data_IF_241543651849
#
_entry.id   IF_241543651849
#
_cell.length_a   1.000
_cell.length_b   1.000
_cell.length_c   1.000
_cell.angle_alpha   90.00
_cell.angle_beta   90.00
_cell.angle_gamma   90.00
#
_symmetry.space_group_name_H-M   'P 1'
#
loop_
_entity.id
_entity.type
_entity.pdbx_description
1 polymer ?
#
# COMPACT_ATOMS: atom_id res chain seq x y z
N UNK A 1 6.12 -11.10 0.97
CA UNK A 1 6.81 -10.79 -0.02
C UNK A 1 8.51 -11.67 0.80
N UNK A 2 9.72 -12.18 -0.09
CA UNK A 2 10.69 -12.58 0.48
C UNK A 2 11.27 -11.25 0.98
N UNK A 3 12.06 -10.98 2.24
CA UNK A 3 13.05 -10.14 2.78
C UNK A 3 13.88 -9.65 2.08
N UNK A 4 14.46 -10.65 1.35
CA UNK A 4 15.70 -10.30 0.33
C UNK A 4 15.10 -9.26 -0.85
N UNK A 5 14.06 -9.58 -1.38
CA UNK A 5 13.37 -8.41 -1.97
C UNK A 5 13.31 -7.33 -2.22
N UNK A 6 12.42 -7.15 -0.37
CA UNK A 6 12.36 -5.78 -0.08
C UNK A 6 13.44 -5.32 -0.04
N UNK A 7 14.57 -5.67 0.38
CA UNK A 7 16.10 -4.94 0.76
C UNK A 7 16.69 -4.70 -0.59
N UNK A 8 16.37 -5.34 -1.62
CA UNK A 8 16.94 -5.10 -3.29
C UNK A 8 16.45 -3.40 -3.36
N UNK A 9 14.85 -3.17 -3.53
CA UNK A 9 13.85 -2.72 -3.92
C UNK A 9 14.24 -1.17 -3.27
N UNK A 10 14.19 -1.24 -1.86
CA UNK A 10 14.85 -0.16 -0.82
C UNK A 10 16.07 0.20 -1.19
N UNK A 11 17.41 -0.50 -1.69
CA UNK A 11 18.42 -0.15 -1.91
C UNK A 11 18.50 0.90 -3.30
N UNK A 12 17.72 0.61 -4.40
CA UNK A 12 17.37 0.67 -5.88
C UNK A 12 16.75 2.37 -5.91
N UNK A 13 15.66 2.21 -5.11
CA UNK A 13 14.71 3.51 -4.42
C UNK A 13 15.78 4.74 -3.77
N UNK A 14 16.22 4.00 -2.80
CA UNK A 14 16.80 4.91 -2.27
C UNK A 14 18.62 5.72 -2.60
N UNK A 15 18.74 4.73 -3.95
CA UNK A 15 19.97 5.57 -4.89
C UNK A 15 19.44 6.31 -5.42
N UNK A 16 18.30 6.04 -6.65
CA UNK A 16 17.02 7.04 -7.02
C UNK A 16 16.87 8.57 -5.59
N UNK A 17 16.43 8.19 -5.28
CA UNK A 17 16.20 9.44 -4.60
C UNK A 17 17.57 10.21 -4.12
N UNK A 18 19.03 9.76 -4.05
CA UNK A 18 19.94 10.34 -3.26
C UNK A 18 20.33 11.23 -4.76
N UNK A 19 20.29 10.33 -5.89
CA UNK A 19 20.81 11.02 -7.48
C UNK A 19 20.08 12.11 -7.79
N UNK A 20 18.64 12.00 -7.32
CA UNK A 20 18.13 12.92 -8.23
C UNK A 20 17.71 14.14 -6.95
N UNK A 21 18.21 14.03 -5.69
CA UNK A 21 18.00 15.15 -4.66
C UNK A 21 16.81 15.29 -4.69
N UNK A 22 15.83 14.36 -4.36
CA UNK A 22 14.45 14.66 -4.41
C UNK A 22 14.25 14.87 -2.81
N UNK A 23 13.67 16.06 -2.60
CA UNK A 23 13.31 16.41 -1.37
C UNK A 23 12.11 17.21 -1.23
N UNK A 24 11.21 16.48 -0.34
CA UNK A 24 9.80 17.13 0.02
C UNK A 24 10.13 18.08 1.66
N UNK A 25 9.67 19.08 1.42
CA UNK A 25 9.42 20.22 2.40
C UNK A 25 8.63 18.99 3.71
N UNK A 26 9.31 19.60 4.86
CA UNK A 26 8.90 18.54 5.97
C UNK A 26 8.69 17.22 6.22
N UNK A 27 8.87 16.42 5.15
CA UNK A 27 8.94 14.91 5.22
C UNK A 27 10.25 14.61 5.39
N UNK A 28 11.06 13.68 6.29
CA UNK A 28 12.27 13.49 6.29
C UNK A 28 12.60 12.16 5.64
N UNK A 29 14.00 11.88 5.09
CA UNK A 29 14.13 11.32 3.75
C UNK A 29 14.05 9.88 4.10
N UNK A 30 13.86 9.35 5.26
CA UNK A 30 13.69 7.71 5.81
C UNK A 30 12.37 7.73 5.41
N UNK A 31 11.36 9.02 5.88
CA UNK A 31 9.77 8.68 5.61
C UNK A 31 9.69 8.39 4.07
N UNK A 32 9.95 9.61 3.29
CA UNK A 32 9.73 9.25 2.26
C UNK A 32 10.32 8.17 1.37
N UNK A 33 11.36 7.40 1.98
CA UNK A 33 12.22 6.17 1.13
C UNK A 33 10.80 5.37 2.06
N UNK A 34 10.35 5.09 2.94
CA UNK A 34 9.75 4.54 3.29
C UNK A 34 7.97 4.51 2.60
N UNK A 35 7.59 5.55 2.72
CA UNK A 35 6.46 5.65 1.65
C UNK A 35 6.48 5.30 0.10
N UNK A 36 7.46 6.04 -0.22
CA UNK A 36 7.66 5.06 -1.58
C UNK A 36 8.35 3.58 -1.84
N UNK A 37 8.82 2.94 -1.10
CA UNK A 37 8.84 1.84 -0.68
C UNK A 37 7.43 0.98 -0.80
N UNK A 38 6.52 1.30 0.03
CA UNK A 38 5.49 0.98 0.71
C UNK A 38 4.29 0.96 0.12
N UNK A 39 4.01 2.08 -1.36
CA UNK A 39 3.72 2.05 -2.30
C UNK A 39 4.40 0.91 -3.34
N UNK A 40 5.77 0.47 -3.93
CA UNK A 40 6.23 -0.10 -5.11
C UNK A 40 5.99 -1.78 -4.22
N UNK A 41 6.42 -1.75 -3.22
CA UNK A 41 6.17 -3.14 -2.49
C UNK A 41 4.98 -3.53 -1.62
N UNK A 42 4.74 -2.82 -0.68
CA UNK A 42 3.94 -3.23 0.02
C UNK A 42 2.18 -3.20 -0.28
N UNK A 43 1.31 -2.51 0.23
CA UNK A 43 0.09 -2.32 0.08
C UNK A 43 -0.11 -0.97 -0.24
N UNK A 44 0.61 0.02 -0.36
CA UNK A 44 0.62 1.49 -0.59
C UNK A 44 -0.18 1.95 0.67
N UNK A 45 -1.31 2.83 0.22
CA UNK A 45 -2.11 4.05 1.46
C UNK A 45 -2.54 2.83 2.85
N UNK A 46 -2.80 1.97 2.33
CA UNK A 46 -3.54 0.88 3.20
C UNK A 46 -2.63 0.12 4.51
N UNK A 47 -1.17 0.42 4.19
CA UNK A 47 -0.05 -0.46 4.21
C UNK A 47 -0.06 0.25 6.31
N UNK A 48 -0.69 0.85 6.90
CA UNK A 48 -1.21 1.38 7.53
C UNK A 48 -2.06 0.80 8.62
N UNK A 49 -2.96 0.71 7.79
CA UNK A 49 -4.00 -0.28 8.36
C UNK A 49 -3.97 -1.54 8.46
N UNK A 50 -2.96 -2.58 7.57
CA UNK A 50 -2.78 -3.54 7.58
C UNK A 50 -1.79 -4.05 8.95
N UNK A 51 -0.85 -2.61 9.39
CA UNK A 51 -0.22 -2.89 10.40
C UNK A 51 -0.52 -3.12 11.40
N UNK A 52 -1.54 -2.37 11.98
CA UNK A 52 -2.93 -2.19 12.97
C UNK A 52 -3.30 -3.09 13.75
N UNK A 53 -2.86 -3.83 14.49
CA UNK A 53 -3.13 -4.78 15.26
C UNK A 53 -4.83 -5.08 15.51
N UNK A 54 -5.53 -3.94 15.96
CA UNK A 54 -6.65 -3.72 16.08
C UNK A 54 -8.13 -3.94 14.70
N UNK A 55 -7.03 -3.04 13.93
CA UNK A 55 -7.92 -3.33 12.62
C UNK A 55 -8.38 -4.66 12.06
N UNK A 56 -9.88 -4.84 11.78
CA UNK A 56 -9.95 -6.63 11.61
C UNK A 56 -10.68 -6.98 10.32
N UNK A 57 -11.10 -5.34 9.73
CA UNK A 57 -11.77 -5.54 8.56
C UNK A 57 -11.53 -4.17 7.84
N UNK A 58 -10.94 -4.42 6.38
CA UNK A 58 -10.80 -3.28 5.60
C UNK A 58 -11.68 -3.37 4.14
N UNK A 59 -12.19 -2.53 4.19
CA UNK A 59 -13.43 -2.14 2.85
C UNK A 59 -13.12 -1.23 1.65
N UNK A 60 -12.53 -1.83 0.61
CA UNK A 60 -11.89 -0.60 -0.23
C UNK A 60 -13.20 -0.70 -1.61
N UNK A 61 -13.78 0.36 -1.96
CA UNK A 61 -15.13 0.73 -2.61
C UNK A 61 -14.54 1.73 -3.78
N UNK A 62 -13.55 0.97 -4.54
CA UNK A 62 -13.02 1.98 -5.96
C UNK A 62 -12.07 3.07 -5.17
N UNK A 63 -12.23 4.00 -6.15
CA UNK A 63 -11.44 5.83 -5.74
C UNK A 63 -12.42 6.37 -4.72
N UNK A 64 -14.18 5.74 -4.35
CA UNK A 64 -14.86 6.50 -3.73
C UNK A 64 -14.46 6.57 -2.37
N UNK A 65 -13.98 5.43 -1.42
CA UNK A 65 -13.69 5.71 -0.17
C UNK A 65 -12.96 4.75 -0.18
N UNK A 66 -12.26 4.31 1.24
CA UNK A 66 -11.75 3.31 2.34
C UNK A 66 -12.81 3.60 3.72
N UNK A 67 -13.13 2.37 4.18
CA UNK A 67 -13.77 1.83 5.44
C UNK A 67 -13.07 0.90 6.36
N UNK A 68 -12.84 0.98 7.49
CA UNK A 68 -12.25 0.12 8.05
C UNK A 68 -12.99 -0.14 9.45
N UNK A 69 -12.75 -1.76 10.10
CA UNK A 69 -13.63 -1.72 11.60
C UNK A 69 -12.35 -2.36 12.44
N UNK A 70 -12.34 -1.67 13.96
CA UNK A 70 -11.52 -1.34 14.81
C UNK A 70 -12.19 -2.35 15.70
N UNK A 71 -11.15 -3.02 16.76
CA UNK A 71 -11.85 -3.53 17.85
C UNK A 71 -12.43 -2.57 18.80
N UNK A 72 -13.39 -2.60 18.93
CA UNK A 72 -14.10 -1.82 20.06
C UNK A 72 -14.74 -0.70 19.75
N UNK A 73 -14.29 0.23 18.82
CA UNK A 73 -14.68 1.26 18.14
C UNK A 73 -15.57 1.19 16.79
N UNK A 74 -15.52 0.30 16.27
CA UNK A 74 -16.83 -0.25 14.99
C UNK A 74 -15.87 0.68 13.51
N UNK A 75 -16.88 0.73 12.52
CA UNK A 75 -17.01 1.19 11.34
C UNK A 75 -16.19 3.02 11.57
N UNK A 76 -14.74 2.42 10.58
CA UNK A 76 -14.64 3.95 10.34
C UNK A 76 -13.88 4.46 9.30
N UNK A 77 -13.89 5.93 9.14
CA UNK A 77 -13.19 5.99 7.31
C UNK A 77 -11.89 6.71 7.48
N UNK A 78 -11.43 6.02 6.47
CA UNK A 78 -9.93 6.59 6.51
C UNK A 78 -9.98 7.64 5.58
N UNK A 79 -9.22 8.49 6.54
CA UNK A 79 -8.92 9.63 5.60
C UNK A 79 -7.92 10.02 3.96
N UNK A 80 -7.25 8.92 3.64
CA UNK A 80 -6.98 8.76 2.45
C UNK A 80 -7.90 8.15 1.29
N UNK A 81 -7.43 8.28 -0.12
CA UNK A 81 -8.43 7.25 -0.92
C UNK A 81 -7.75 7.15 -1.96
N UNK A 82 -7.65 5.86 -2.65
CA UNK A 82 -7.04 5.60 -4.06
C UNK A 82 -7.42 7.01 -5.70
N UNK A 83 -6.73 7.50 -5.68
CA UNK A 83 -6.83 8.50 -6.80
C UNK A 83 -7.25 8.05 -8.32
N UNK A 84 -6.87 6.57 -8.35
CA UNK A 84 -7.51 5.86 -9.81
C UNK A 84 -7.73 4.21 -9.48
N UNK A 85 -8.77 3.90 -10.53
CA UNK A 85 -8.98 2.66 -10.28
C UNK A 85 -8.10 1.78 -10.81
N UNK A 86 -6.67 1.75 -11.48
CA UNK A 86 -5.74 1.01 -11.79
C UNK A 86 -4.66 0.90 -10.42
N UNK A 87 -4.80 1.77 -9.52
CA UNK A 87 -4.25 1.58 -8.22
C UNK A 87 -5.32 0.38 -7.53
N UNK A 88 -6.35 0.64 -7.08
CA UNK A 88 -6.75 -0.69 -6.72
C UNK A 88 -6.54 -1.62 -7.35
N UNK A 89 -7.44 -1.60 -8.79
CA UNK A 89 -6.66 -3.15 -9.36
C UNK A 89 -5.17 -3.75 -9.12
N UNK A 90 -4.39 -2.72 -9.08
CA UNK A 90 -2.74 -2.56 -8.89
C UNK A 90 -2.83 -3.85 -7.24
N UNK A 91 -3.39 -3.00 -6.44
CA UNK A 91 -3.66 -3.40 -5.27
C UNK A 91 -3.85 -4.82 -5.14
N UNK A 92 -5.63 -5.66 -5.38
CA UNK A 92 -6.14 -6.76 -5.64
C UNK A 92 -5.35 -7.74 -6.41
N UNK A 93 -4.27 -7.16 -7.41
CA UNK A 93 -3.55 -8.30 -8.28
C UNK A 93 -2.37 -8.79 -6.83
N UNK A 94 -2.20 -7.73 -6.42
CA UNK A 94 -0.55 -7.71 -5.33
C UNK A 94 -1.27 -8.48 -4.45
N UNK A 95 -2.58 -8.54 -3.90
CA UNK A 95 -3.17 -9.76 -3.03
C UNK A 95 -2.91 -10.96 -3.28
N UNK A 96 -3.58 -10.89 -4.23
CA UNK A 96 -4.37 -12.40 -4.60
C UNK A 96 -2.52 -13.01 -5.41
N UNK A 97 -1.53 -12.43 -5.82
CA UNK A 97 -0.22 -12.65 -6.58
C UNK A 97 0.59 -13.30 -4.80
N UNK A 98 -0.35 -12.92 -4.07
CA UNK A 98 0.51 -13.45 -2.37
C UNK A 98 -0.11 -15.14 -2.07
N UNK A 99 -1.22 -15.29 -2.68
CA UNK A 99 -1.78 -16.46 -2.62
C UNK A 99 -1.57 -17.52 -3.81
N UNK A 100 -2.37 -18.75 -3.74
CA UNK A 100 -2.47 -19.49 -5.13
C UNK A 100 -3.30 -19.05 -6.10
N UNK A 101 -3.92 -17.94 -6.18
CA UNK A 101 -4.90 -18.01 -6.80
C UNK A 101 -4.69 -16.73 -7.67
N UNK A 102 -5.54 -16.71 -8.75
CA UNK A 102 -5.64 -15.30 -9.84
C UNK A 102 -6.26 -14.76 -9.89
N UNK A 103 -6.42 -13.57 -10.40
CA UNK A 103 -7.24 -12.57 -10.66
C UNK A 103 -7.05 -11.92 -11.89
N UNK A 104 -8.28 -12.25 -13.11
CA UNK A 104 -8.09 -11.87 -14.13
C UNK A 104 -9.48 -10.57 -14.84
N UNK A 105 -9.50 -9.89 -15.70
CA UNK A 105 -10.55 -9.73 -16.53
C UNK A 105 -11.54 -10.63 -16.64
N UNK A 106 -11.06 -11.74 -17.15
CA UNK A 106 -11.91 -12.71 -17.29
C UNK A 106 -12.97 -13.54 -16.29
N UNK A 107 -11.59 -13.36 -14.60
CA UNK A 107 -12.18 -14.35 -13.86
C UNK A 107 -11.88 -13.48 -12.55
N UNK A 108 -12.77 -12.74 -12.48
CA UNK A 108 -13.09 -11.35 -11.13
C UNK A 108 -13.32 -11.83 -9.96
N UNK A 109 -13.66 -12.92 -9.26
CA UNK A 109 -13.66 -13.31 -8.43
C UNK A 109 -13.00 -14.76 -8.12
#
# INVERSE_FOLDING_TARGET
>A
MNKEKRAAVETIIKNFLLSNQVVIADVPSDQLLNMVCDDIVGFGIIESLKEDKDVTDIYINGTKEIIYEKIGEGECTFPYRFETEEEVKALAYKMVNSTSESLNTAKPY
#
